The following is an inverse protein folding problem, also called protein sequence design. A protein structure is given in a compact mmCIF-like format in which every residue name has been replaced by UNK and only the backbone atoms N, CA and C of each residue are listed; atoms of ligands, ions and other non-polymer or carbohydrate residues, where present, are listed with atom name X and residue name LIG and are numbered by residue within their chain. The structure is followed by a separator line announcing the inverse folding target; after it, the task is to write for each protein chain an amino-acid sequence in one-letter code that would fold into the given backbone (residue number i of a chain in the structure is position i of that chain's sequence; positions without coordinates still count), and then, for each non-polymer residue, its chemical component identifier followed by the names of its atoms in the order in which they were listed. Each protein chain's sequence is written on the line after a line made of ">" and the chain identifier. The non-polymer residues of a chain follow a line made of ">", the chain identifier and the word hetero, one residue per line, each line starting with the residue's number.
data_IF_579582517222
#
_entry.id   IF_579582517222
#
_cell.length_a   1.000
_cell.length_b   1.000
_cell.length_c   1.000
_cell.angle_alpha   90.00
_cell.angle_beta   90.00
_cell.angle_gamma   90.00
#
_symmetry.space_group_name_H-M   'P 1'
#
loop_
_entity.id
_entity.type
_entity.pdbx_description
1 polymer ?
#
# COMPACT_ATOMS: atom_id res chain seq x y z
N UNK A 1 33.54 0.40 5.43
CA UNK A 1 33.19 0.18 6.48
C UNK A 1 32.13 1.59 6.29
N UNK A 2 31.60 2.07 5.37
CA UNK A 2 31.55 3.72 5.17
C UNK A 2 29.81 3.61 5.18
N UNK A 3 29.32 3.86 6.17
CA UNK A 3 27.73 4.15 6.10
C UNK A 3 27.17 5.95 5.26
N UNK A 4 26.39 5.13 4.55
CA UNK A 4 25.65 5.90 3.51
C UNK A 4 24.74 6.70 3.90
N UNK A 5 25.07 8.33 4.82
CA UNK A 5 23.67 9.11 4.79
C UNK A 5 23.02 9.03 3.93
N UNK A 6 21.82 8.83 3.68
CA UNK A 6 20.63 9.62 2.79
C UNK A 6 20.25 10.38 3.33
N UNK A 7 21.17 11.83 2.68
CA UNK A 7 20.02 12.88 2.90
C UNK A 7 19.03 13.44 2.48
N UNK A 8 17.89 13.40 2.73
CA UNK A 8 16.60 13.73 1.86
C UNK A 8 16.41 15.41 2.46
N UNK A 9 17.06 16.34 1.34
CA UNK A 9 17.05 17.97 1.40
C UNK A 9 15.42 17.34 1.15
N UNK A 10 14.52 18.28 2.24
CA UNK A 10 13.12 18.99 1.69
C UNK A 10 13.04 20.03 1.23
N UNK A 11 13.11 20.33 -0.09
CA UNK A 11 12.16 21.41 -1.03
C UNK A 11 11.08 21.85 -0.12
N UNK A 12 10.54 22.76 0.88
CA UNK A 12 9.90 23.62 0.90
C UNK A 12 9.76 24.69 0.67
N UNK A 13 9.73 25.28 -0.38
CA UNK A 13 9.15 26.54 -0.70
C UNK A 13 7.96 27.06 -1.42
N UNK A 14 7.02 27.42 -0.47
CA UNK A 14 5.92 27.55 -1.02
C UNK A 14 4.94 28.69 0.05
N UNK A 15 5.53 29.73 -0.16
CA UNK A 15 5.02 31.48 -0.40
C UNK A 15 3.84 31.57 1.12
N UNK A 16 4.36 32.35 1.96
CA UNK A 16 3.79 32.77 3.40
C UNK A 16 3.19 33.85 2.51
N UNK A 17 1.77 34.10 2.60
CA UNK A 17 1.02 35.61 1.95
C UNK A 17 0.66 36.27 3.28
N UNK A 18 0.26 37.22 3.53
CA UNK A 18 0.33 38.11 4.80
C UNK A 18 -0.88 37.76 5.58
N UNK A 19 -1.48 37.42 6.91
CA UNK A 19 -2.74 38.03 7.48
C UNK A 19 -2.18 39.28 7.87
N UNK A 20 -3.35 40.05 7.26
CA UNK A 20 -3.65 41.67 7.81
C UNK A 20 -4.44 41.65 9.21
N UNK A 21 -3.66 41.13 10.57
CA UNK A 21 -5.07 41.73 11.59
C UNK A 21 -4.98 43.34 11.83
N UNK A 22 -6.77 43.13 11.94
CA UNK A 22 -6.81 44.92 12.80
C UNK A 22 -7.95 44.53 13.35
N UNK A 23 -7.76 44.59 14.71
CA UNK A 23 -8.79 44.61 15.10
C UNK A 23 -9.26 46.03 15.58
N UNK A 24 -10.82 46.60 15.68
CA UNK A 24 -10.96 47.50 16.46
C UNK A 24 -12.36 47.52 16.78
N UNK A 25 -12.98 47.30 17.72
CA UNK A 25 -14.54 47.70 18.44
C UNK A 25 -14.70 49.09 18.77
N UNK A 26 -15.73 49.76 18.28
CA UNK A 26 -16.37 50.42 18.80
C UNK A 26 -17.77 50.58 18.74
N UNK A 27 -18.16 50.94 19.74
CA UNK A 27 -19.69 51.14 20.23
C UNK A 27 -20.29 52.34 19.66
N UNK A 28 -21.97 52.19 19.17
CA UNK A 28 -22.79 52.70 19.85
C UNK A 28 -23.33 54.16 19.35
N UNK A 29 -24.71 53.38 19.22
CA UNK A 29 -25.89 54.49 19.20
C UNK A 29 -26.40 55.19 18.32
N UNK A 30 -27.63 55.29 18.35
CA UNK A 30 -28.67 56.73 18.19
C UNK A 30 -29.44 56.59 16.85
N UNK A 31 -30.73 55.80 16.57
CA UNK A 31 -32.04 56.68 15.67
C UNK A 31 -31.86 57.72 16.17
N UNK A 32 -32.64 59.27 15.46
CA UNK A 32 -33.94 58.91 15.23
C UNK A 32 -34.24 59.77 14.08
N UNK A 33 -35.56 59.30 13.59
CA UNK A 33 -36.20 59.75 12.88
C UNK A 33 -36.79 60.64 11.50
N UNK A 34 -37.53 59.86 10.50
CA UNK A 34 -38.23 60.41 9.85
C UNK A 34 -38.23 61.11 9.05
N UNK A 35 -38.28 60.66 7.42
CA UNK A 35 -39.71 61.85 6.98
C UNK A 35 -39.87 61.01 5.52
N UNK A 36 -41.41 60.72 5.70
CA UNK A 36 -42.52 59.86 4.79
C UNK A 36 -41.90 60.91 3.26
N UNK A 37 -41.64 60.15 1.84
CA UNK A 37 -42.06 60.59 1.22
C UNK A 37 -42.45 59.43 -0.08
N UNK A 38 -43.66 59.20 -0.32
CA UNK A 38 -44.33 58.33 -1.37
C UNK A 38 -43.55 59.12 -3.07
N UNK A 39 -43.08 57.35 -3.62
CA UNK A 39 -43.61 57.43 -4.66
C UNK A 39 -43.25 56.58 -5.48
N UNK A 40 -43.97 55.35 -5.72
CA UNK A 40 -44.20 54.22 -7.51
C UNK A 40 -43.59 53.33 -7.03
N UNK A 41 -44.06 52.12 -7.20
CA UNK A 41 -43.58 50.96 -7.12
C UNK A 41 -43.13 50.01 -8.51
N UNK A 42 -42.56 50.58 -9.40
CA UNK A 42 -42.16 50.18 -10.84
C UNK A 42 -41.51 50.77 -11.29
N UNK A 43 -39.79 50.50 -10.56
CA UNK A 43 -39.04 50.66 -11.45
C UNK A 43 -37.85 48.87 -10.29
N UNK A 44 -37.47 48.09 -10.86
CA UNK A 44 -35.82 47.17 -10.96
C UNK A 44 -36.22 45.67 -10.14
N UNK A 45 -36.86 45.51 -11.38
CA UNK A 45 -36.32 43.88 -11.79
C UNK A 45 -35.08 43.23 -12.67
N UNK A 46 -34.25 44.23 -12.93
CA UNK A 46 -33.10 44.08 -13.67
C UNK A 46 -32.19 44.57 -12.22
N UNK A 47 -31.82 43.43 -11.87
CA UNK A 47 -30.95 43.40 -10.83
C UNK A 47 -29.61 43.52 -11.99
N UNK A 48 -28.92 44.15 -12.05
CA UNK A 48 -27.55 44.23 -12.71
C UNK A 48 -27.02 43.06 -12.60
N UNK A 49 -26.81 42.29 -14.11
CA UNK A 49 -25.80 41.15 -14.71
C UNK A 49 -24.11 41.15 -13.75
N UNK A 50 -23.93 42.60 -13.53
CA UNK A 50 -23.04 42.41 -13.13
C UNK A 50 -22.84 42.07 -11.22
N UNK A 51 -24.09 42.83 -10.94
CA UNK A 51 -24.10 42.07 -9.42
C UNK A 51 -24.35 40.54 -9.25
N UNK A 52 -24.79 39.85 -10.28
CA UNK A 52 -25.21 38.57 -10.54
C UNK A 52 -23.96 37.99 -10.50
N UNK A 53 -23.22 38.18 -11.82
CA UNK A 53 -22.25 37.13 -11.61
C UNK A 53 -21.23 37.74 -10.77
N UNK A 54 -21.07 39.20 -9.92
CA UNK A 54 -20.06 39.03 -8.72
C UNK A 54 -20.82 37.99 -7.82
N UNK A 55 -21.89 37.60 -7.28
CA UNK A 55 -22.36 36.91 -6.39
C UNK A 55 -22.26 35.79 -6.59
N UNK A 56 -22.14 35.38 -8.09
CA UNK A 56 -22.00 34.00 -7.95
C UNK A 56 -20.16 33.16 -8.35
N UNK A 57 -19.29 34.65 -8.40
CA UNK A 57 -17.93 34.52 -8.72
C UNK A 57 -17.86 33.99 -6.72
N UNK A 58 -18.42 34.55 -6.30
CA UNK A 58 -17.96 35.03 -4.60
C UNK A 58 -19.16 33.59 -4.07
N UNK A 59 -19.98 33.02 -4.32
CA UNK A 59 -20.32 31.59 -4.04
C UNK A 59 -19.25 30.56 -4.66
N UNK A 60 -19.25 30.50 -6.07
CA UNK A 60 -17.83 29.36 -6.63
C UNK A 60 -16.48 29.70 -5.81
N UNK A 61 -16.33 30.61 -5.34
CA UNK A 61 -14.72 30.68 -4.84
C UNK A 61 -15.12 30.12 -2.91
N UNK A 62 -16.22 30.27 -2.62
CA UNK A 62 -16.72 29.79 -1.25
C UNK A 62 -16.44 28.28 -1.63
N UNK A 63 -17.55 27.68 -2.79
CA UNK A 63 -17.07 26.14 -2.99
C UNK A 63 -16.06 25.56 -3.30
N UNK A 64 -14.91 26.48 -3.78
CA UNK A 64 -13.52 26.16 -3.96
C UNK A 64 -12.67 25.99 -3.09
N UNK A 65 -13.03 27.30 -2.09
CA UNK A 65 -12.42 27.16 -1.01
C UNK A 65 -13.19 25.85 0.25
N UNK A 66 -13.91 25.47 0.21
CA UNK A 66 -14.45 24.49 0.85
C UNK A 66 -13.83 22.98 0.56
N UNK A 67 -13.96 22.76 -0.94
CA UNK A 67 -13.57 21.73 -1.61
C UNK A 67 -11.75 21.08 -1.71
N UNK A 68 -11.08 22.93 -1.59
CA UNK A 68 -9.54 22.32 -1.37
C UNK A 68 -9.48 22.14 0.32
N UNK A 69 -10.39 22.35 1.43
CA UNK A 69 -9.92 22.09 2.48
C UNK A 69 -10.85 20.67 2.51
N UNK A 70 -11.63 20.11 2.03
CA UNK A 70 -12.04 18.89 1.96
C UNK A 70 -11.02 17.57 1.32
N UNK A 71 -10.33 18.64 0.58
CA UNK A 71 -8.86 17.90 -0.16
C UNK A 71 -7.74 17.61 0.47
N UNK A 72 -7.50 18.46 1.37
CA UNK A 72 -6.73 18.51 2.18
C UNK A 72 -6.80 17.36 2.63
N UNK A 73 -7.86 17.54 4.29
CA UNK A 73 -8.53 16.29 4.98
C UNK A 73 -8.51 14.85 4.29
N UNK A 74 -8.83 14.95 3.22
CA UNK A 74 -8.85 13.98 2.57
C UNK A 74 -7.62 13.10 2.02
N UNK A 75 -6.59 14.41 2.06
CA UNK A 75 -4.97 13.58 1.69
C UNK A 75 -4.41 13.46 2.88
N UNK A 76 -4.43 14.10 3.99
CA UNK A 76 -4.11 13.89 5.20
C UNK A 76 -4.42 12.83 5.69
N UNK A 77 -5.86 12.18 5.64
CA UNK A 77 -6.60 11.07 6.00
C UNK A 77 -5.99 9.52 5.34
N UNK A 78 -5.58 9.74 3.62
CA UNK A 78 -5.14 8.82 3.15
C UNK A 78 -3.58 8.43 3.17
N UNK A 79 -3.05 9.47 3.43
CA UNK A 79 -1.67 9.64 4.01
C UNK A 79 -0.88 8.65 5.23
N UNK A 80 -2.13 8.96 6.21
CA UNK A 80 -2.51 8.09 7.38
C UNK A 80 -2.60 6.79 6.92
N UNK A 81 -3.67 6.55 6.63
CA UNK A 81 -4.65 5.11 6.21
C UNK A 81 -3.16 4.71 5.34
N UNK A 82 -2.82 4.84 4.36
CA UNK A 82 -1.67 4.26 3.91
C UNK A 82 -0.43 3.96 4.66
N UNK A 83 0.08 4.75 5.91
CA UNK A 83 1.31 4.56 6.07
C UNK A 83 0.63 3.10 7.27
N UNK A 84 -0.47 3.23 7.98
CA UNK A 84 -1.16 2.09 8.78
C UNK A 84 -0.99 1.08 8.10
N UNK A 85 -1.50 0.99 6.65
CA UNK A 85 -1.65 -0.12 5.89
C UNK A 85 -0.03 -1.31 6.12
N UNK A 86 0.88 -0.01 5.44
CA UNK A 86 2.26 -0.50 5.17
C UNK A 86 2.87 -1.01 6.50
N UNK A 87 2.58 -0.47 7.58
CA UNK A 87 2.90 -1.11 9.17
C UNK A 87 2.11 -2.03 9.28
N UNK A 88 1.09 -2.55 9.27
CA UNK A 88 0.00 -3.21 9.45
C UNK A 88 -0.68 -4.43 8.64
N UNK A 89 0.16 -4.14 7.42
CA UNK A 89 -0.22 -5.31 6.52
C UNK A 89 0.25 -6.85 5.99
N UNK A 90 1.31 -6.86 6.73
CA UNK A 90 1.88 -8.32 7.88
C UNK A 90 0.98 -8.90 8.40
N UNK A 91 0.18 -8.24 9.33
CA UNK A 91 -0.25 -8.81 10.17
C UNK A 91 -1.35 -10.18 10.57
N UNK A 92 -1.73 -9.63 9.33
CA UNK A 92 -3.34 -11.33 8.89
C UNK A 92 -2.02 -12.58 8.42
N UNK A 93 -0.64 -12.55 7.50
CA UNK A 93 0.00 -13.36 7.40
C UNK A 93 0.82 -13.51 8.78
N UNK A 94 1.29 -12.83 9.54
CA UNK A 94 2.09 -12.99 10.86
C UNK A 94 0.75 -14.16 11.81
N UNK A 95 -0.22 -13.30 11.95
CA UNK A 95 -1.25 -14.15 12.85
C UNK A 95 -1.35 -15.35 12.30
N UNK A 96 -1.19 -15.68 10.78
CA UNK A 96 -1.52 -17.10 10.08
C UNK A 96 0.30 -17.92 10.45
N UNK A 97 1.39 -17.20 10.56
CA UNK A 97 2.21 -18.41 10.57
C UNK A 97 2.17 -18.69 12.36
N UNK A 98 1.77 -17.60 13.06
CA UNK A 98 2.24 -17.96 14.75
C UNK A 98 1.61 -19.48 14.86
N UNK A 99 0.49 -20.53 14.34
CA UNK A 99 0.50 -21.21 14.94
C UNK A 99 1.46 -22.98 14.62
N UNK A 100 2.16 -22.36 13.51
CA UNK A 100 3.00 -23.43 12.61
C UNK A 100 4.25 -22.86 13.63
N UNK A 101 4.76 -21.80 14.42
CA UNK A 101 6.07 -21.48 15.05
C UNK A 101 5.40 -22.67 16.47
N UNK A 102 4.17 -22.15 16.91
CA UNK A 102 3.94 -23.41 18.42
C UNK A 102 3.90 -25.00 17.93
N UNK A 103 4.02 -25.15 16.77
CA UNK A 103 4.23 -26.70 16.28
C UNK A 103 5.65 -27.12 16.52
N UNK A 104 6.41 -25.81 16.02
CA UNK A 104 7.94 -25.94 15.64
C UNK A 104 8.74 -26.17 17.33
N UNK A 105 7.78 -25.47 18.21
CA UNK A 105 8.71 -25.00 19.66
C UNK A 105 8.00 -26.64 20.03
N UNK A 106 6.84 -26.98 20.16
CA UNK A 106 6.10 -28.34 20.61
C UNK A 106 7.29 -29.81 20.01
N UNK A 107 7.62 -29.41 18.77
CA UNK A 107 8.30 -30.55 18.32
C UNK A 107 9.86 -30.26 18.56
N UNK A 108 10.24 -29.16 19.12
CA UNK A 108 11.65 -29.36 19.54
C UNK A 108 12.02 -29.53 20.92
N UNK A 109 11.13 -29.32 21.82
CA UNK A 109 10.69 -29.93 23.19
C UNK A 109 10.42 -31.23 23.16
N UNK A 110 9.52 -31.61 22.27
CA UNK A 110 9.59 -33.52 22.31
C UNK A 110 10.82 -34.20 21.61
N UNK A 111 11.21 -33.76 20.70
CA UNK A 111 11.85 -33.90 20.20
C UNK A 111 13.49 -33.95 20.95
N UNK A 112 13.79 -33.08 22.28
CA UNK A 112 14.73 -33.84 23.37
C UNK A 112 14.97 -34.93 24.00
N UNK A 113 13.10 -35.30 24.18
CA UNK A 113 12.76 -36.48 24.99
C UNK A 113 12.63 -37.33 24.11
N UNK A 114 12.97 -37.80 22.70
CA UNK A 114 13.00 -38.90 21.58
C UNK A 114 14.01 -39.03 21.54
N UNK A 115 14.32 -40.23 21.50
CA UNK A 115 15.54 -40.92 20.46
C UNK A 115 15.11 -41.37 19.55
N UNK A 116 14.04 -41.66 19.11
CA UNK A 116 13.50 -42.17 17.24
C UNK A 116 12.86 -41.26 16.86
N UNK A 117 14.59 -41.14 15.58
CA UNK A 117 14.20 -40.58 14.99
C UNK A 117 13.27 -40.49 13.51
N UNK A 118 12.31 -41.57 13.45
CA UNK A 118 11.43 -41.56 12.47
C UNK A 118 10.44 -41.10 13.33
N UNK A 119 9.79 -40.80 14.33
CA UNK A 119 8.88 -39.91 14.55
C UNK A 119 9.44 -38.54 15.02
N UNK A 120 10.51 -38.51 14.80
CA UNK A 120 11.11 -36.73 14.55
C UNK A 120 10.62 -36.25 13.11
N UNK A 121 11.05 -37.24 12.60
CA UNK A 121 11.31 -36.54 11.08
C UNK A 121 9.29 -37.11 10.32
N UNK A 122 8.57 -37.97 10.84
CA UNK A 122 6.62 -37.17 11.03
C UNK A 122 6.74 -35.90 11.17
N UNK A 123 6.89 -35.70 12.13
CA UNK A 123 7.01 -34.20 13.00
C UNK A 123 6.55 -33.51 12.31
N UNK A 124 8.25 -33.36 12.02
CA UNK A 124 8.77 -32.14 11.01
C UNK A 124 7.89 -32.06 9.52
N UNK A 125 7.88 -33.44 8.98
CA UNK A 125 6.40 -33.45 7.53
C UNK A 125 5.24 -33.10 7.78
N UNK A 126 4.46 -33.16 9.09
CA UNK A 126 3.40 -32.91 9.28
C UNK A 126 3.88 -31.36 9.24
N UNK A 127 4.37 -30.52 10.20
CA UNK A 127 4.75 -29.01 10.35
C UNK A 127 5.14 -28.27 8.96
N UNK A 128 6.37 -28.91 8.29
CA UNK A 128 5.95 -28.67 6.84
C UNK A 128 5.27 -28.75 6.02
N UNK A 129 4.03 -29.79 6.20
CA UNK A 129 2.43 -29.84 4.70
C UNK A 129 1.53 -28.77 5.92
N UNK A 130 1.84 -28.63 6.82
CA UNK A 130 1.04 -27.50 7.60
C UNK A 130 1.11 -25.85 7.11
N UNK A 131 2.50 -25.54 7.02
CA UNK A 131 3.14 -24.30 6.51
C UNK A 131 3.02 -24.37 5.37
N UNK A 132 3.01 -25.07 4.33
CA UNK A 132 2.58 -24.93 2.98
C UNK A 132 1.09 -24.96 2.83
N UNK A 133 0.45 -25.47 3.55
CA UNK A 133 -0.96 -24.96 3.17
C UNK A 133 -1.84 -23.62 3.90
N UNK A 134 -1.12 -23.14 4.68
CA UNK A 134 -0.77 -22.04 4.74
C UNK A 134 -0.01 -20.59 4.55
N UNK A 135 0.86 -21.22 3.19
CA UNK A 135 0.76 -20.57 2.61
C UNK A 135 0.08 -20.43 1.15
N UNK A 136 -0.10 -21.53 0.69
CA UNK A 136 -1.23 -21.25 0.03
C UNK A 136 -2.59 -20.77 0.24
N UNK A 137 -2.85 -20.82 1.26
CA UNK A 137 -4.29 -20.36 1.55
C UNK A 137 -3.90 -18.24 2.27
N UNK A 138 -2.83 -18.15 2.27
CA UNK A 138 -2.08 -17.07 2.09
C UNK A 138 -1.95 -16.56 0.81
N UNK A 139 -2.31 -17.24 -0.73
CA UNK A 139 -1.97 -17.04 -1.90
C UNK A 139 -0.90 -17.27 -2.60
N UNK A 140 0.15 -18.08 -1.90
CA UNK A 140 1.85 -18.34 -1.91
C UNK A 140 1.57 -19.94 -2.89
N UNK A 141 2.31 -19.96 -3.77
CA UNK A 141 2.10 -20.88 -4.68
C UNK A 141 3.71 -21.31 -5.39
N UNK A 142 3.81 -22.69 -5.52
CA UNK A 142 5.22 -23.09 -5.59
C UNK A 142 5.53 -23.03 -7.33
N UNK A 143 6.59 -22.51 -7.87
CA UNK A 143 6.37 -22.60 -8.88
C UNK A 143 6.89 -24.01 -9.61
N UNK A 144 6.24 -24.57 -10.61
CA UNK A 144 6.46 -25.66 -11.28
C UNK A 144 7.34 -25.73 -11.91
N UNK A 145 8.73 -26.73 -11.64
CA UNK A 145 10.62 -26.84 -12.23
C UNK A 145 10.08 -28.44 -12.63
N UNK A 146 9.44 -29.17 -12.42
CA UNK A 146 9.32 -30.56 -12.93
C UNK A 146 9.29 -30.93 -14.45
N UNK A 147 9.93 -31.18 -15.09
CA UNK A 147 10.04 -31.30 -16.73
C UNK A 147 9.85 -30.23 -17.39
N UNK A 148 9.94 -29.01 -16.78
CA UNK A 148 9.20 -27.71 -17.53
C UNK A 148 10.13 -27.13 -18.48
N UNK A 149 10.03 -26.37 -18.97
CA UNK A 149 10.69 -25.38 -20.32
C UNK A 149 11.45 -24.07 -19.61
N UNK A 150 12.21 -23.95 -19.62
CA UNK A 150 13.14 -22.51 -18.82
C UNK A 150 11.93 -21.49 -19.33
N UNK A 151 11.57 -20.53 -18.33
CA UNK A 151 10.92 -19.39 -18.59
C UNK A 151 11.58 -18.19 -17.74
N UNK A 152 11.98 -17.51 -18.27
CA UNK A 152 12.83 -16.33 -17.76
C UNK A 152 12.00 -15.72 -16.39
N UNK A 153 10.75 -15.38 -16.98
CA UNK A 153 10.01 -15.06 -16.05
C UNK A 153 9.51 -15.78 -14.80
N UNK A 154 9.76 -16.98 -14.56
CA UNK A 154 9.92 -17.62 -13.65
C UNK A 154 10.87 -18.42 -13.21
N UNK A 155 12.10 -18.09 -13.87
CA UNK A 155 13.01 -19.18 -13.64
C UNK A 155 14.26 -18.54 -13.89
N UNK A 156 15.94 -19.04 -13.20
CA UNK A 156 16.68 -18.27 -13.05
C UNK A 156 18.01 -19.32 -12.95
N UNK A 157 18.50 -19.53 -14.49
CA UNK A 157 19.32 -20.71 -15.17
C UNK A 157 20.78 -20.16 -13.96
N UNK A 158 21.18 -21.47 -13.27
CA UNK A 158 22.53 -21.17 -12.11
C UNK A 158 23.35 -21.99 -12.90
N UNK A 159 22.97 -23.40 -13.45
CA UNK A 159 24.09 -23.72 -14.40
C UNK A 159 23.47 -24.86 -15.15
N UNK A 160 24.52 -24.78 -16.63
CA UNK A 160 23.53 -25.72 -17.94
C UNK A 160 24.48 -26.81 -17.84
N UNK A 161 23.57 -28.25 -17.97
CA UNK A 161 24.05 -29.52 -17.91
C UNK A 161 24.32 -29.92 -18.93
N UNK A 162 25.02 -30.49 -19.95
CA UNK A 162 25.90 -30.74 -21.20
C UNK A 162 25.24 -32.39 -21.35
N UNK A 163 24.56 -32.79 -22.38
CA UNK A 163 24.94 -34.25 -23.25
C UNK A 163 23.74 -34.49 -22.25
N UNK A 164 23.05 -33.96 -22.27
CA UNK A 164 21.07 -34.44 -21.60
C UNK A 164 20.43 -35.01 -23.05
N UNK A 165 20.66 -34.86 -24.15
CA UNK A 165 19.73 -35.45 -25.43
C UNK A 165 19.22 -34.14 -25.72
N UNK A 166 19.22 -34.10 -27.25
CA UNK A 166 18.34 -33.08 -27.60
C UNK A 166 16.43 -32.77 -27.29
N UNK A 167 16.19 -34.16 -26.72
CA UNK A 167 14.42 -33.46 -26.28
C UNK A 167 14.78 -32.87 -24.66
N UNK A 168 15.88 -32.77 -23.66
CA UNK A 168 16.03 -31.91 -22.63
C UNK A 168 16.86 -30.58 -22.89
N UNK A 169 16.92 -30.00 -23.89
CA UNK A 169 17.83 -29.09 -24.55
C UNK A 169 16.58 -28.14 -24.09
N UNK A 170 17.07 -26.87 -22.78
CA UNK A 170 16.28 -25.66 -22.95
C UNK A 170 14.98 -26.18 -21.60
N UNK A 171 15.25 -27.27 -21.18
CA UNK A 171 14.61 -27.74 -20.12
C UNK A 171 14.85 -27.79 -19.02
N UNK A 172 14.09 -27.63 -17.57
CA UNK A 172 14.57 -27.84 -16.73
C UNK A 172 15.05 -28.99 -16.03
N UNK A 173 16.24 -29.08 -15.92
CA UNK A 173 17.03 -30.51 -15.32
C UNK A 173 16.21 -31.20 -13.94
N UNK A 174 16.71 -29.76 -12.80
CA UNK A 174 16.95 -30.14 -11.72
C UNK A 174 16.60 -28.73 -11.06
N UNK A 175 16.34 -28.41 -9.74
CA UNK A 175 15.58 -27.52 -9.27
C UNK A 175 15.95 -27.54 -7.78
N UNK A 176 17.53 -26.21 -8.13
CA UNK A 176 18.14 -25.94 -6.72
C UNK A 176 17.64 -25.54 -5.49
N UNK A 177 16.66 -24.90 -6.20
CA UNK A 177 15.94 -23.56 -5.23
C UNK A 177 14.80 -23.77 -5.51
N UNK A 178 13.55 -23.77 -4.80
CA UNK A 178 12.31 -23.67 -5.32
C UNK A 178 11.72 -22.35 -5.50
N UNK A 179 11.54 -21.76 -6.42
CA UNK A 179 10.90 -20.85 -6.61
C UNK A 179 9.27 -20.50 -5.90
N UNK A 180 9.13 -19.15 -5.92
CA UNK A 180 7.48 -18.97 -5.25
C UNK A 180 6.65 -17.55 -6.19
N UNK A 181 5.56 -17.92 -5.92
CA UNK A 181 4.43 -17.33 -6.66
C UNK A 181 3.54 -16.15 -5.14
N UNK A 182 3.59 -15.30 -5.29
CA UNK A 182 2.33 -14.53 -4.68
C UNK A 182 0.78 -13.84 -5.75
N UNK A 183 -0.17 -14.60 -5.85
CA UNK A 183 -0.87 -14.75 -6.46
C UNK A 183 -0.46 -14.81 -7.96
N UNK A 184 -0.28 -13.32 -8.62
CA UNK A 184 -0.04 -13.40 -10.14
C UNK A 184 1.78 -13.17 -10.02
N UNK A 185 2.41 -12.54 -9.18
CA UNK A 185 3.17 -11.97 -9.06
C UNK A 185 4.39 -13.09 -8.25
N UNK A 186 5.64 -13.24 -9.53
CA UNK A 186 7.00 -13.95 -8.94
C UNK A 186 7.44 -13.13 -7.71
N UNK A 187 7.65 -14.09 -6.28
CA UNK A 187 8.23 -13.63 -4.95
C UNK A 187 9.76 -13.74 -5.30
N UNK A 188 9.81 -14.92 -5.88
CA UNK A 188 11.52 -15.48 -5.79
C UNK A 188 11.26 -16.62 -6.87
N UNK A 189 12.00 -16.12 -7.95
CA UNK A 189 12.31 -17.01 -8.99
C UNK A 189 12.72 -18.56 -8.73
N UNK A 190 12.96 -19.78 -9.48
CA UNK A 190 13.22 -20.82 -9.39
C UNK A 190 14.60 -21.01 -9.71
N UNK A 191 15.25 -21.40 -9.12
CA UNK A 191 17.19 -21.54 -9.23
C UNK A 191 17.29 -23.21 -9.54
N UNK A 192 17.57 -23.44 -10.99
CA UNK A 192 17.53 -24.46 -11.92
C UNK A 192 18.21 -24.18 -12.50
N UNK A 193 18.94 -26.08 -13.16
CA UNK A 193 19.71 -26.24 -13.84
C UNK A 193 19.31 -26.81 -14.83
N UNK A 194 19.52 -26.39 -16.02
CA UNK A 194 18.80 -25.84 -17.63
C UNK A 194 19.83 -27.19 -18.47
N UNK A 195 18.95 -27.78 -19.36
CA UNK A 195 20.10 -28.52 -20.56
C UNK A 195 20.54 -28.12 -21.48
N UNK A 196 21.39 -28.58 -22.27
CA UNK A 196 21.89 -27.87 -23.03
C UNK A 196 22.47 -28.52 -24.47
#
# INVERSE_FOLDING_TARGET
>A
MEEKDINIEDEETLNEAPVNETDKEAENSENPENSENSENPEESEEADPLAKAQAEIAELKNQILYKVAEFENYRKRTLKERAELILNGGEKFITAILPILDDMERAIENGAKTDDPEVLREGMALIHQKFMKTLEAQGVSKIDTENADFDTDLHEAVAMVPGMGDDKKGKVIDCLQQGYKLNDKVIRHAKVAVGQ
#
